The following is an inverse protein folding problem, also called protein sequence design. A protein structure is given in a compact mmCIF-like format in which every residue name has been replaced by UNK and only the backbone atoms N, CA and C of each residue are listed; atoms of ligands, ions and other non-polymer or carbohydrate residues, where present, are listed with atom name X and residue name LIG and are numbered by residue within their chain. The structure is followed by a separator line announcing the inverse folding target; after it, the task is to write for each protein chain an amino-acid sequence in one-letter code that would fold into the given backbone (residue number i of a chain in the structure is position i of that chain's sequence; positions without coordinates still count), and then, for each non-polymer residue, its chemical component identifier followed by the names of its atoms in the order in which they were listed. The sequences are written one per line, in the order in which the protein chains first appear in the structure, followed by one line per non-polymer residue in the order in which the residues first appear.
data_IF_998902052654
#
_entry.id   IF_998902052654
#
_cell.length_a   1.000
_cell.length_b   1.000
_cell.length_c   1.000
_cell.angle_alpha   90.00
_cell.angle_beta   90.00
_cell.angle_gamma   90.00
#
_symmetry.space_group_name_H-M   'P 1'
#
loop_
_entity.id
_entity.type
_entity.pdbx_description
1 polymer ?
#
# COMPACT_ATOMS: atom_id res chain seq x y z
N UNK A 1 -11.72 16.88 3.40
CA UNK A 1 -11.01 16.74 2.41
C UNK A 1 -10.07 14.98 2.60
N UNK A 2 -10.17 14.14 1.79
CA UNK A 2 -9.91 12.88 2.35
C UNK A 2 -8.36 12.63 1.98
N UNK A 3 -7.70 12.25 3.15
CA UNK A 3 -6.59 11.79 3.24
C UNK A 3 -6.39 10.74 1.98
N UNK A 4 -5.33 10.25 1.63
CA UNK A 4 -5.04 9.35 0.79
C UNK A 4 -3.91 8.73 0.61
N UNK A 5 -3.53 7.28 1.29
CA UNK A 5 -2.55 6.54 1.43
C UNK A 5 -2.21 4.95 0.89
N UNK A 6 -1.19 5.26 0.47
CA UNK A 6 -0.72 3.60 -0.47
C UNK A 6 0.54 3.54 0.68
N UNK A 7 0.19 1.84 1.19
CA UNK A 7 0.94 1.03 1.90
C UNK A 7 1.80 -0.13 1.26
N UNK A 8 2.24 -0.83 0.81
CA UNK A 8 2.85 -2.38 0.71
C UNK A 8 3.11 -2.97 1.76
N UNK A 9 2.72 -4.53 1.79
CA UNK A 9 2.86 -4.81 3.09
C UNK A 9 3.40 -6.19 3.18
N UNK A 10 4.17 -6.98 3.80
CA UNK A 10 4.45 -8.56 3.77
C UNK A 10 4.22 -8.96 4.65
N UNK A 11 3.19 -10.38 4.70
CA UNK A 11 2.73 -11.38 5.63
C UNK A 11 3.85 -12.62 5.73
N UNK A 12 4.74 -11.81 7.28
CA UNK A 12 5.54 -12.67 8.11
C UNK A 12 5.34 -14.25 7.44
N UNK A 13 3.94 -14.72 7.96
CA UNK A 13 3.19 -16.03 8.01
C UNK A 13 3.14 -16.60 6.89
N UNK A 14 2.40 -16.24 5.99
CA UNK A 14 2.01 -16.31 4.59
C UNK A 14 2.88 -16.12 3.64
N UNK A 15 3.74 -15.24 3.69
CA UNK A 15 4.68 -15.23 2.49
C UNK A 15 4.18 -14.40 1.21
N UNK A 16 3.34 -13.39 1.62
CA UNK A 16 2.83 -12.78 0.42
C UNK A 16 3.15 -11.45 0.84
N UNK A 17 2.85 -10.49 -0.41
CA UNK A 17 3.20 -9.27 -0.15
C UNK A 17 2.22 -8.50 -1.32
N UNK A 18 1.43 -7.17 -0.60
CA UNK A 18 0.21 -6.55 -0.83
C UNK A 18 0.84 -5.16 -1.12
N UNK A 19 -0.72 -4.58 -1.98
CA UNK A 19 -0.47 -3.24 -1.86
C UNK A 19 -1.54 -2.93 -1.37
N UNK A 20 -2.19 -1.92 -0.52
CA UNK A 20 -2.84 -1.25 0.18
C UNK A 20 -3.39 -0.22 -0.03
N UNK A 21 -4.35 0.59 -0.50
CA UNK A 21 -4.81 2.12 -0.12
C UNK A 21 -5.86 2.22 1.00
N UNK A 22 -5.88 3.50 1.42
CA UNK A 22 -6.44 3.81 2.37
C UNK A 22 -7.36 5.40 2.23
N UNK A 23 -8.22 5.41 1.62
CA UNK A 23 -9.05 6.83 0.98
C UNK A 23 -9.90 7.05 1.58
N UNK A 24 -9.37 7.83 2.95
CA UNK A 24 -10.77 8.66 3.67
C UNK A 24 -10.77 7.91 5.71
N UNK A 25 -10.26 6.50 4.86
CA UNK A 25 -10.23 5.70 6.54
C UNK A 25 -9.28 6.01 7.47
N UNK A 26 -8.01 6.30 7.46
CA UNK A 26 -7.00 6.56 8.53
C UNK A 26 -6.90 8.27 7.98
N UNK A 27 -7.17 8.93 9.30
CA UNK A 27 -6.44 10.30 9.43
C UNK A 27 -5.18 10.61 8.89
N UNK A 28 -4.59 9.56 9.33
CA UNK A 28 -2.96 10.14 9.64
C UNK A 28 -2.45 8.20 8.80
N UNK A 29 -0.87 8.75 7.92
CA UNK A 29 -0.57 7.48 7.59
C UNK A 29 0.03 6.84 8.04
N UNK A 30 0.52 7.18 9.57
CA UNK A 30 1.13 6.44 10.77
C UNK A 30 -0.14 5.70 11.69
N UNK A 31 -1.57 6.34 11.29
CA UNK A 31 -2.47 5.04 12.05
C UNK A 31 -2.29 3.96 11.26
N UNK A 32 -2.63 3.63 9.37
CA UNK A 32 -2.78 3.24 9.12
C UNK A 32 -1.48 1.96 8.97
N UNK A 33 -0.37 2.68 8.88
CA UNK A 33 0.93 1.80 9.19
C UNK A 33 0.83 0.74 10.75
N UNK A 34 0.36 1.81 11.75
CA UNK A 34 0.43 1.33 12.77
C UNK A 34 -0.85 -0.42 12.80
N UNK A 35 -1.83 0.06 12.54
CA UNK A 35 -2.92 -1.16 11.82
C UNK A 35 -2.35 -2.01 11.29
N UNK A 36 -1.45 -1.95 10.04
CA UNK A 36 -0.63 -3.33 9.47
C UNK A 36 -0.06 -3.73 10.36
N UNK A 37 0.72 -2.63 11.60
CA UNK A 37 1.79 -3.80 11.85
C UNK A 37 1.45 -4.45 13.12
N UNK A 38 -0.02 -4.41 13.93
CA UNK A 38 -1.09 -5.06 14.81
C UNK A 38 -1.10 -6.29 14.44
N UNK A 39 -1.22 -5.93 13.30
CA UNK A 39 -2.27 -7.32 11.97
C UNK A 39 -0.89 -7.70 11.70
N UNK A 40 0.34 -8.17 11.97
CA UNK A 40 1.48 -8.94 12.05
C UNK A 40 2.28 -8.98 10.60
N UNK A 41 1.41 -7.64 9.92
CA UNK A 41 2.36 -7.56 8.86
C UNK A 41 3.87 -6.30 8.67
N UNK A 42 4.97 -6.84 8.04
CA UNK A 42 6.01 -5.76 7.90
C UNK A 42 5.58 -5.00 6.91
N UNK A 43 5.98 -3.94 7.18
CA UNK A 43 5.60 -2.97 6.22
C UNK A 43 7.03 -2.65 5.15
N UNK A 44 6.92 -2.27 3.73
CA UNK A 44 7.46 -2.53 2.89
C UNK A 44 8.02 -0.96 2.23
N UNK A 45 6.76 -0.06 2.13
CA UNK A 45 6.86 1.30 1.46
C UNK A 45 5.66 1.92 2.12
N UNK A 46 5.75 3.11 2.38
CA UNK A 46 4.41 3.91 2.87
C UNK A 46 4.58 5.55 1.77
N UNK A 47 3.48 5.66 1.44
CA UNK A 47 3.29 6.96 0.85
C UNK A 47 2.00 7.46 1.08
N UNK A 48 2.09 8.85 0.95
CA UNK A 48 1.19 10.37 1.06
C UNK A 48 0.72 10.53 -0.06
N UNK A 49 -0.54 11.01 -0.67
CA UNK A 49 -0.89 11.50 -2.00
C UNK A 49 0.14 12.07 -2.23
N UNK A 50 0.61 12.89 -3.64
CA UNK A 50 1.84 13.47 -3.91
C UNK A 50 3.41 13.17 -3.72
N UNK A 51 3.05 11.89 -2.85
CA UNK A 51 4.70 11.43 -2.69
C UNK A 51 4.94 10.12 -3.33
N UNK A 52 3.97 9.76 -4.12
CA UNK A 52 4.11 8.47 -5.20
C UNK A 52 3.44 8.45 -6.71
N UNK A 53 3.75 8.03 -7.43
CA UNK A 53 3.23 7.93 -8.73
C UNK A 53 2.66 7.10 -8.87
N UNK A 54 1.48 6.55 -9.30
CA UNK A 54 0.55 5.35 -9.77
C UNK A 54 0.82 4.51 -10.47
N UNK A 55 1.51 4.46 -11.51
CA UNK A 55 2.05 3.60 -12.57
C UNK A 55 0.57 3.25 -13.41
N UNK A 56 0.68 1.45 -12.97
CA UNK A 56 -0.59 1.38 -14.09
C UNK A 56 -1.47 0.52 -12.86
N UNK A 57 -1.72 1.09 -11.47
CA UNK A 57 -2.60 1.05 -10.16
C UNK A 57 -3.38 2.26 -10.11
N UNK A 58 -4.41 2.73 -11.13
CA UNK A 58 -5.16 3.87 -11.09
C UNK A 58 -5.23 4.51 -9.51
N UNK A 59 -5.90 5.75 -8.79
CA UNK A 59 -6.13 6.26 -7.77
C UNK A 59 -7.86 5.47 -7.54
N UNK A 60 -7.75 5.05 -6.50
CA UNK A 60 -8.98 4.65 -5.87
C UNK A 60 -10.09 5.73 -5.60
N UNK A 61 -11.20 5.22 -5.86
CA UNK A 61 -12.63 6.15 -5.28
C UNK A 61 -12.44 6.20 -3.36
N UNK A 62 -12.96 7.15 -3.37
CA UNK A 62 -13.16 7.25 -1.88
C UNK A 62 -13.85 6.04 -1.28
N UNK A 63 -13.49 5.63 -0.06
CA UNK A 63 -13.85 4.71 0.82
C UNK A 63 -13.22 4.94 1.80
N UNK A 64 -14.09 5.06 3.18
CA UNK A 64 -13.65 5.92 4.44
C UNK A 64 -14.12 4.35 5.29
N UNK A 65 -14.46 3.47 4.98
CA UNK A 65 -14.83 2.46 5.53
C UNK A 65 -14.34 1.22 5.82
N UNK A 66 -13.95 1.40 4.12
CA UNK A 66 -12.71 0.08 3.91
C UNK A 66 -10.91 0.56 3.19
N UNK A 67 -10.36 -0.45 4.30
CA UNK A 67 -9.27 -0.64 3.20
C UNK A 67 -8.99 -1.25 1.90
N UNK A 68 -8.81 -0.57 0.81
CA UNK A 68 -8.82 -1.53 -0.60
C UNK A 68 -7.65 -1.92 -0.83
N UNK A 69 -7.58 -3.01 -1.53
CA UNK A 69 -6.40 -4.31 -1.24
C UNK A 69 -6.48 -3.80 -3.09
N UNK A 70 -5.32 -3.12 -3.53
CA UNK A 70 -4.85 -3.08 -5.25
C UNK A 70 -4.17 -4.26 -5.95
N UNK A 71 -3.26 -5.12 -4.99
CA UNK A 71 -2.64 -6.00 -5.93
C UNK A 71 -2.45 -7.06 -4.36
N UNK A 72 -2.24 -8.31 -4.63
CA UNK A 72 -1.72 -9.60 -3.76
C UNK A 72 -1.32 -10.30 -4.76
N UNK A 73 0.20 -10.90 -4.55
CA UNK A 73 0.93 -11.99 -4.94
C UNK A 73 2.13 -12.75 -3.87
N UNK A 74 2.13 -13.91 -3.99
CA UNK A 74 3.12 -15.06 -3.69
C UNK A 74 4.62 -14.27 -3.32
N UNK A 75 5.23 -14.26 -2.84
CA UNK A 75 6.95 -14.16 -2.59
C UNK A 75 6.64 -12.55 -1.65
N UNK A 76 8.09 -11.84 -2.35
CA UNK A 76 8.50 -10.47 -2.33
C UNK A 76 8.01 -9.62 -3.45
N UNK A 77 7.64 -8.33 -2.93
CA UNK A 77 7.67 -7.23 -3.88
C UNK A 77 9.19 -7.03 -4.45
N UNK A 78 9.24 -6.75 -5.83
CA UNK A 78 10.37 -6.50 -6.70
C UNK A 78 10.62 -5.29 -6.59
N UNK A 79 12.01 -4.34 -5.67
CA UNK A 79 11.88 -3.22 -5.68
C UNK A 79 13.30 -2.96 -6.97
N UNK A 80 13.12 -1.83 -7.74
CA UNK A 80 13.82 -1.34 -8.92
C UNK A 80 13.80 -0.47 -8.56
N UNK A 81 15.18 0.74 -7.93
CA UNK A 81 15.32 2.15 -7.35
C UNK A 81 13.60 2.63 -6.44
N UNK A 82 13.15 3.15 -7.48
CA UNK A 82 11.68 4.17 -6.81
C UNK A 82 10.75 3.55 -7.29
N UNK A 83 10.80 1.75 -8.12
CA UNK A 83 9.29 1.36 -8.67
C UNK A 83 9.34 0.05 -7.96
N UNK A 84 7.79 0.05 -6.92
CA UNK A 84 7.55 -0.91 -6.36
C UNK A 84 6.52 -1.78 -7.33
N UNK A 85 7.24 -3.39 -7.36
CA UNK A 85 5.67 -4.13 -8.28
C UNK A 85 5.37 -5.14 -7.51
N UNK A 86 4.40 -5.94 -7.67
CA UNK A 86 3.67 -6.67 -7.00
C UNK A 86 3.00 -7.09 -7.45
N UNK A 87 2.80 -8.74 -8.31
CA UNK A 87 2.38 -9.15 -9.34
C UNK A 87 2.67 -8.82 -10.62
N UNK A 88 1.13 -8.73 -10.95
CA UNK A 88 1.67 -7.78 -12.12
C UNK A 88 1.04 -5.71 -12.22
N UNK A 89 1.22 -5.62 -10.55
CA UNK A 89 0.66 -4.14 -10.54
C UNK A 89 2.30 -3.42 -10.08
N UNK A 90 2.03 -2.10 -10.37
CA UNK A 90 3.37 -1.36 -10.36
C UNK A 90 3.28 0.11 -10.06
N UNK A 91 3.58 0.94 -9.10
CA UNK A 91 3.58 2.39 -8.81
C UNK A 91 5.06 2.26 -8.48
N UNK A 92 5.43 4.02 -8.47
CA UNK A 92 6.29 4.49 -8.35
C UNK A 92 6.69 5.36 -7.43
N UNK A 93 7.21 5.20 -5.88
CA UNK A 93 7.26 5.85 -4.81
C UNK A 93 8.29 6.88 -5.18
N UNK A 94 8.24 8.54 -4.56
CA UNK A 94 9.19 10.18 -4.77
C UNK A 94 9.79 10.29 -3.57
#
# INVERSE_FOLDING_TARGET
MNNYFRITAQSREKGYTFIADSYGHFEKLWQFSAYLIEKGFRIIAVNAEGKFGFGNIPKADPDSDHIIIRACAKGKALIDGNKITVGNRTYITM
#
